data_IF_800691043129
#
_entry.id   IF_800691043129
#
_cell.length_a   1.000
_cell.length_b   1.000
_cell.length_c   1.000
_cell.angle_alpha   90.00
_cell.angle_beta   90.00
_cell.angle_gamma   90.00
#
_symmetry.space_group_name_H-M   'P 1'
#
loop_
_entity.id
_entity.type
_entity.pdbx_description
1 polymer ?
#
# COMPACT_ATOMS: atom_id res chain seq x y z
N UNK A 1 -20.22 -9.94 2.88
CA UNK A 1 -20.08 -9.00 3.18
C UNK A 1 -18.10 -8.02 3.16
N UNK A 2 -17.60 -9.02 3.51
CA UNK A 2 -15.69 -8.43 3.74
C UNK A 2 -14.97 -8.60 2.53
N UNK A 3 -15.98 -9.24 1.52
CA UNK A 3 -15.05 -9.34 0.34
C UNK A 3 -14.85 -7.78 -0.54
N UNK A 4 -15.86 -6.95 -0.43
CA UNK A 4 -16.08 -6.03 -1.15
C UNK A 4 -15.31 -4.50 -0.86
N UNK A 5 -15.53 -4.03 0.71
CA UNK A 5 -14.49 -3.22 1.63
C UNK A 5 -13.20 -3.20 1.12
N UNK A 6 -12.52 -4.42 1.22
CA UNK A 6 -10.70 -5.13 0.83
C UNK A 6 -10.76 -4.43 -0.45
N UNK A 7 -11.34 -4.90 -1.48
CA UNK A 7 -11.11 -4.50 -2.94
C UNK A 7 -10.58 -3.12 -3.11
N UNK A 8 -12.04 -2.32 -2.39
CA UNK A 8 -12.00 -0.34 -2.33
C UNK A 8 -10.04 -0.25 -1.95
N UNK A 9 -9.88 -0.25 -0.16
CA UNK A 9 -8.83 -0.41 0.11
C UNK A 9 -7.42 -0.56 -0.32
N UNK A 10 -7.50 -1.56 -1.44
CA UNK A 10 -6.50 -1.97 -2.38
C UNK A 10 -6.12 -1.70 -3.63
N UNK A 11 -7.35 -1.02 -4.22
CA UNK A 11 -7.33 -0.43 -5.18
C UNK A 11 -7.28 1.47 -5.42
N UNK A 12 -7.39 2.10 -3.78
CA UNK A 12 -6.60 3.31 -3.64
C UNK A 12 -5.45 2.85 -3.08
N UNK A 13 -4.97 2.24 -2.88
CA UNK A 13 -3.66 2.13 -2.06
C UNK A 13 -2.81 1.43 -3.59
N UNK A 14 -3.38 0.91 -4.47
CA UNK A 14 -2.58 0.76 -5.64
C UNK A 14 -2.23 2.44 -6.44
N UNK A 15 -4.00 3.16 -6.49
CA UNK A 15 -3.45 3.96 -7.04
C UNK A 15 -2.72 5.35 -6.69
N UNK A 16 -2.18 5.19 -5.49
CA UNK A 16 -1.00 5.98 -4.64
C UNK A 16 0.44 5.37 -5.01
N UNK A 17 0.41 4.34 -4.40
CA UNK A 17 1.46 3.79 -4.96
C UNK A 17 1.85 4.12 -6.33
N UNK A 18 1.24 3.90 -7.41
CA UNK A 18 1.30 4.30 -8.67
C UNK A 18 1.79 5.85 -8.81
N UNK A 19 1.48 6.58 -8.17
CA UNK A 19 1.52 7.82 -8.47
C UNK A 19 2.69 8.03 -7.27
N UNK A 20 2.96 7.92 -6.34
CA UNK A 20 3.87 8.13 -5.84
C UNK A 20 5.38 7.79 -6.01
N UNK A 21 5.47 6.72 -6.56
CA UNK A 21 6.24 5.77 -6.97
C UNK A 21 6.41 5.67 -8.61
N UNK A 22 5.75 5.73 -9.51
CA UNK A 22 5.40 6.03 -10.92
C UNK A 22 5.77 4.52 -11.40
N UNK A 23 4.96 3.75 -10.52
CA UNK A 23 4.96 2.17 -10.71
C UNK A 23 4.03 1.48 -11.43
N UNK A 24 4.07 0.28 -12.23
CA UNK A 24 2.80 -0.18 -12.68
C UNK A 24 1.90 -0.95 -11.86
N UNK A 25 0.60 -1.20 -12.27
CA UNK A 25 -0.78 -1.65 -11.36
C UNK A 25 0.12 -3.12 -10.83
N UNK A 26 0.31 -3.94 -11.88
CA UNK A 26 1.03 -5.56 -11.04
C UNK A 26 2.37 -4.97 -10.03
N UNK A 27 3.50 -3.94 -10.11
CA UNK A 27 4.36 -3.78 -9.48
C UNK A 27 3.91 -3.31 -7.83
N UNK A 28 2.54 -2.75 -8.02
CA UNK A 28 2.36 -2.07 -7.02
C UNK A 28 1.30 -2.99 -6.12
N UNK A 29 0.62 -3.79 -7.19
CA UNK A 29 0.31 -5.10 -6.49
C UNK A 29 1.17 -5.98 -5.96
N UNK A 30 2.19 -6.37 -6.30
CA UNK A 30 3.39 -7.00 -5.78
C UNK A 30 4.14 -6.00 -4.78
N UNK A 31 4.35 -5.38 -4.22
CA UNK A 31 4.91 -4.53 -3.29
C UNK A 31 3.96 -4.56 -2.18
N UNK A 32 2.21 -4.09 -2.44
CA UNK A 32 1.05 -4.34 -1.76
C UNK A 32 1.33 -5.74 -0.84
N UNK A 33 1.95 -6.67 -2.01
CA UNK A 33 1.81 -8.33 -1.22
C UNK A 33 2.65 -8.72 -0.24
N UNK A 34 4.09 -8.01 -0.83
CA UNK A 34 5.52 -8.01 -0.06
C UNK A 34 5.36 -7.49 1.02
N UNK A 35 5.31 -6.22 1.33
CA UNK A 35 4.54 -5.86 2.33
C UNK A 35 3.81 -6.17 3.59
N UNK A 36 2.83 -6.80 2.54
CA UNK A 36 1.70 -7.90 3.78
C UNK A 36 2.41 -9.04 4.36
N UNK A 37 3.19 -9.23 3.53
CA UNK A 37 4.10 -10.54 3.60
C UNK A 37 5.04 -10.35 5.17
N UNK A 38 5.59 -9.04 4.66
CA UNK A 38 6.77 -8.23 6.09
C UNK A 38 6.01 -7.85 6.60
N UNK A 39 5.25 -7.36 7.08
CA UNK A 39 4.46 -7.23 8.53
C UNK A 39 3.19 -7.80 9.19
N UNK A 40 3.47 -9.49 8.34
CA UNK A 40 2.59 -10.68 9.06
C UNK A 40 1.23 -9.99 8.86
N UNK A 41 0.69 -9.03 8.51
CA UNK A 41 -0.86 -8.28 7.94
C UNK A 41 -1.14 -9.29 7.15
N UNK A 42 -3.16 -8.75 6.93
CA UNK A 42 -3.24 -9.02 5.67
C UNK A 42 -3.45 -7.88 4.66
N UNK A 43 -3.86 -7.99 3.27
CA UNK A 43 -3.16 -7.59 2.24
C UNK A 43 -4.00 -5.93 2.31
N UNK A 44 -5.33 -6.29 2.85
CA UNK A 44 -6.23 -4.78 3.41
C UNK A 44 -5.58 -4.08 4.50
N UNK A 45 -5.25 -4.18 5.04
CA UNK A 45 -4.83 -3.64 6.49
C UNK A 45 -3.65 -3.19 6.25
N UNK A 46 -2.79 -3.81 5.33
CA UNK A 46 -1.29 -3.12 4.84
C UNK A 46 -1.92 -1.82 3.94
N UNK A 47 -3.11 -2.09 2.74
CA UNK A 47 -3.06 -1.06 1.93
C UNK A 47 -4.08 0.07 2.65
N UNK A 48 -4.94 -0.03 3.58
CA UNK A 48 -5.65 1.11 4.67
C UNK A 48 -4.47 1.86 5.26
N UNK A 49 -3.37 1.25 6.15
CA UNK A 49 -2.24 1.77 6.28
C UNK A 49 -1.51 2.43 5.03
N UNK A 50 -1.26 2.07 3.97
CA UNK A 50 -1.10 3.13 3.08
C UNK A 50 -1.51 4.43 2.45
N UNK A 51 -3.13 4.05 2.42
CA UNK A 51 -3.91 5.02 2.72
C UNK A 51 -3.80 6.21 3.41
N UNK A 52 -4.09 5.95 4.55
CA UNK A 52 -4.16 6.05 5.89
C UNK A 52 -3.05 7.05 6.36
N UNK A 53 -1.46 6.47 5.50
CA UNK A 53 -0.10 6.91 5.87
C UNK A 53 -0.09 8.16 4.57
N UNK A 54 -0.36 8.27 3.48
CA UNK A 54 -0.30 8.63 2.47
C UNK A 54 -0.23 10.97 2.73
N UNK A 55 -1.28 11.09 3.58
CA UNK A 55 -1.23 12.35 4.01
C UNK A 55 0.06 13.00 5.20
N UNK A 56 0.20 11.74 5.55
CA UNK A 56 1.42 11.80 6.80
C UNK A 56 2.93 11.72 5.55
N UNK A 57 2.94 11.00 4.80
CA UNK A 57 3.93 11.30 3.93
C UNK A 57 4.62 12.13 3.51
N UNK A 58 3.63 12.98 2.88
CA UNK A 58 4.07 14.45 1.82
C UNK A 58 4.94 15.39 3.38
N UNK A 59 4.90 15.00 4.57
CA UNK A 59 5.41 15.56 6.15
C UNK A 59 6.62 15.36 6.51
N UNK A 60 6.84 13.85 6.37
CA UNK A 60 7.81 13.19 6.96
C UNK A 60 8.08 11.40 6.40
N UNK A 61 8.97 11.32 5.41
CA UNK A 61 9.74 9.48 5.08
C UNK A 61 11.34 10.02 4.91
N UNK A 62 11.53 10.13 5.30
CA UNK A 62 12.64 9.69 4.99
C UNK A 62 13.02 8.81 6.06
N UNK A 63 13.62 7.11 6.05
CA UNK A 63 13.42 6.06 6.64
C UNK A 63 12.92 4.85 6.06
N UNK A 64 13.88 4.39 5.49
CA UNK A 64 14.32 2.81 5.32
C UNK A 64 13.11 1.97 4.95
N UNK A 65 13.20 0.60 4.03
CA UNK A 65 14.01 -0.26 4.19
C UNK A 65 13.66 -1.37 3.34
N UNK A 66 14.67 -2.15 2.59
CA UNK A 66 14.48 -3.36 2.10
C UNK A 66 15.95 -3.29 0.73
N UNK A 67 16.93 -3.65 1.57
CA UNK A 67 17.79 -4.24 0.67
C UNK A 67 18.02 -5.05 -1.04
#
# INVERSE_FOLDING_TARGET
MARIEERKWIDQAKGILCELKNISDAEAYDLLRKQALNERKRMVDVATSIVRLHPLLRRSDSGGINK
#
